data_IF_933231594341
#
_entry.id   IF_933231594341
#
_cell.length_a   1.000
_cell.length_b   1.000
_cell.length_c   1.000
_cell.angle_alpha   90.00
_cell.angle_beta   90.00
_cell.angle_gamma   90.00
#
_symmetry.space_group_name_H-M   'P 1'
#
loop_
_entity.id
_entity.type
_entity.pdbx_description
1 polymer ?
#
# COMPACT_ATOMS: atom_id res chain seq x y z
N UNK A 1 -12.71 -3.95 17.16
CA UNK A 1 -12.43 -4.54 15.39
C UNK A 1 -11.83 -3.14 14.81
N UNK A 2 -11.71 -2.22 15.46
CA UNK A 2 -11.53 -0.86 14.73
C UNK A 2 -10.19 -0.63 14.60
N UNK A 3 -8.89 -1.19 16.21
CA UNK A 3 -7.77 -1.17 16.06
C UNK A 3 -7.19 -1.99 15.44
N UNK A 4 -7.81 -3.34 15.00
CA UNK A 4 -7.22 -4.65 14.05
C UNK A 4 -7.69 -3.77 12.37
N UNK A 5 -8.38 -3.61 12.11
CA UNK A 5 -8.71 -2.72 11.06
C UNK A 5 -7.45 -1.85 10.56
N UNK A 6 -7.56 -0.73 11.71
CA UNK A 6 -6.24 0.02 11.55
C UNK A 6 -4.84 -0.63 11.32
N UNK A 7 -4.58 -1.56 12.00
CA UNK A 7 -3.61 -2.27 11.94
C UNK A 7 -2.93 -3.19 10.24
N UNK A 8 -4.26 -3.55 9.82
CA UNK A 8 -4.19 -4.20 8.31
C UNK A 8 -3.86 -3.24 7.59
N UNK A 9 -5.22 -1.98 7.75
CA UNK A 9 -4.62 -1.00 6.64
C UNK A 9 -3.11 -0.27 6.53
N UNK A 10 -2.63 -0.22 7.61
CA UNK A 10 -1.09 0.31 7.64
C UNK A 10 -0.02 -0.73 7.64
N UNK A 11 -0.32 -2.36 8.01
CA UNK A 11 0.51 -3.43 7.69
C UNK A 11 0.79 -3.31 6.17
N UNK A 12 -0.57 -3.52 5.36
CA UNK A 12 -0.33 -3.79 4.39
C UNK A 12 -0.08 -3.02 3.05
N UNK A 13 -0.21 -1.40 3.32
CA UNK A 13 0.74 -0.71 2.56
C UNK A 13 2.31 -0.40 3.04
N UNK A 14 2.88 -1.05 4.30
CA UNK A 14 3.90 -0.91 4.78
C UNK A 14 4.65 -2.09 3.23
N UNK A 15 3.66 -3.39 3.49
CA UNK A 15 4.23 -4.33 2.96
C UNK A 15 4.11 -3.90 1.38
N UNK A 16 3.23 -3.83 0.68
CA UNK A 16 3.28 -3.38 -0.86
C UNK A 16 4.17 -2.29 -1.27
N UNK A 17 4.42 -1.46 -0.15
CA UNK A 17 6.01 -0.50 -0.42
C UNK A 17 7.16 -0.99 -0.62
N UNK A 18 7.01 -1.95 0.67
CA UNK A 18 8.52 -2.91 1.05
C UNK A 18 8.91 -4.01 -0.31
N UNK A 19 7.54 -4.53 -0.60
CA UNK A 19 7.66 -5.13 -2.32
C UNK A 19 8.51 -4.69 -3.26
N UNK A 20 7.30 -3.26 -3.40
CA UNK A 20 7.52 -2.74 -4.95
C UNK A 20 8.87 -2.25 -4.60
N UNK A 21 9.40 -1.23 -3.61
CA UNK A 21 11.27 -1.20 -3.41
C UNK A 21 12.06 -2.31 -3.55
N UNK A 22 11.69 -3.67 -3.79
CA UNK A 22 12.06 -5.03 -4.19
C UNK A 22 13.39 -4.81 -3.20
N UNK A 23 14.12 -4.28 -1.73
CA UNK A 23 14.98 -4.87 -0.75
C UNK A 23 14.70 -5.83 -0.18
N UNK A 24 13.37 -6.44 -0.07
CA UNK A 24 12.86 -6.85 1.22
C UNK A 24 12.65 -6.65 2.79
N UNK A 25 13.07 -7.55 3.34
CA UNK A 25 13.23 -7.48 4.82
C UNK A 25 14.82 -6.39 4.90
N UNK A 26 15.57 -5.70 4.37
CA UNK A 26 16.62 -4.95 4.42
C UNK A 26 15.67 -3.22 4.56
N UNK A 27 15.00 -3.19 4.13
CA UNK A 27 14.53 -1.91 4.76
C UNK A 27 13.98 -1.74 6.21
N UNK A 28 14.76 -1.21 6.80
CA UNK A 28 14.89 0.12 7.81
C UNK A 28 13.28 0.00 8.28
N UNK A 29 12.50 -0.54 9.56
CA UNK A 29 10.54 -0.73 10.04
C UNK A 29 10.93 0.90 10.10
N UNK A 30 11.58 1.48 10.84
CA UNK A 30 11.86 3.40 10.98
C UNK A 30 11.96 4.10 9.88
N UNK A 31 12.46 3.60 8.48
CA UNK A 31 12.97 4.22 7.66
C UNK A 31 11.44 5.49 7.17
N UNK A 32 10.67 5.11 6.95
CA UNK A 32 9.36 4.96 6.52
C UNK A 32 8.03 5.09 7.11
N UNK A 33 6.86 5.54 7.22
CA UNK A 33 5.54 5.65 7.74
C UNK A 33 4.49 5.79 6.39
N UNK A 34 2.84 5.70 6.43
CA UNK A 34 2.16 6.65 5.97
C UNK A 34 1.44 7.54 6.86
N UNK A 35 0.54 8.21 6.13
CA UNK A 35 -0.53 8.93 6.85
C UNK A 35 -2.08 8.52 5.92
N UNK A 36 -2.59 7.93 6.94
CA UNK A 36 -3.97 8.22 6.17
C UNK A 36 -4.69 8.95 6.67
N UNK A 37 -5.27 9.78 5.81
CA UNK A 37 -6.32 10.74 6.09
C UNK A 37 -7.63 10.74 4.74
N UNK A 38 -8.91 10.06 5.76
CA UNK A 38 -10.11 9.65 4.59
C UNK A 38 -9.41 8.87 3.54
N UNK A 39 -9.25 9.09 2.25
CA UNK A 39 -9.24 8.31 0.81
C UNK A 39 -7.22 8.58 0.86
N UNK A 40 -7.02 9.27 1.31
CA UNK A 40 -5.41 9.99 1.18
C UNK A 40 -4.61 9.21 1.84
N UNK A 41 -3.62 8.69 0.73
CA UNK A 41 -2.57 8.06 1.58
C UNK A 41 -1.14 8.30 1.07
N UNK A 42 -0.06 8.99 2.16
CA UNK A 42 1.14 9.69 2.01
C UNK A 42 1.81 8.91 2.03
N UNK A 43 3.54 9.09 1.82
CA UNK A 43 4.38 8.43 2.45
C UNK A 43 5.02 9.53 3.33
N UNK A 44 5.36 9.01 4.40
CA UNK A 44 6.75 9.74 4.80
C UNK A 44 7.63 8.99 5.22
N UNK A 45 8.77 9.55 4.24
CA UNK A 45 10.05 8.82 4.56
C UNK A 45 11.39 9.40 4.72
N UNK A 46 12.47 9.15 5.75
CA UNK A 46 13.51 9.85 5.77
C UNK A 46 14.74 10.01 4.93
N UNK A 47 14.40 9.37 3.47
CA UNK A 47 14.81 9.71 2.07
C UNK A 47 14.27 10.84 1.40
N UNK A 48 14.54 11.32 0.08
CA UNK A 48 13.91 12.42 -0.79
C UNK A 48 12.64 11.50 -1.11
N UNK A 49 11.41 12.56 -0.89
CA UNK A 49 10.27 11.92 -1.40
C UNK A 49 10.30 11.66 -2.92
N UNK A 50 9.97 10.88 -3.48
CA UNK A 50 9.46 10.56 -5.02
C UNK A 50 8.10 10.59 -4.94
N UNK A 51 7.68 11.30 -5.77
CA UNK A 51 6.35 11.29 -6.66
C UNK A 51 6.13 11.12 -7.52
N UNK A 52 6.72 9.79 -7.75
CA UNK A 52 6.30 8.37 -8.49
C UNK A 52 5.84 7.71 -8.17
N UNK A 53 5.53 7.84 -6.66
CA UNK A 53 5.29 6.53 -5.63
C UNK A 53 3.66 6.44 -5.17
N UNK A 54 2.99 5.89 -5.86
CA UNK A 54 1.59 5.75 -5.52
C UNK A 54 1.03 5.15 -5.06
N UNK A 55 -0.23 5.15 -4.23
CA UNK A 55 -0.78 4.22 -2.95
C UNK A 55 -2.41 4.15 -3.36
N UNK A 56 -2.59 2.89 -3.38
CA UNK A 56 -4.25 2.41 -3.71
C UNK A 56 -4.31 1.33 -2.57
N UNK A 57 -5.47 1.04 -2.00
CA UNK A 57 -5.85 0.07 -1.09
C UNK A 57 -7.35 0.25 -1.29
N UNK A 58 -8.25 -1.32 -1.31
CA UNK A 58 -9.43 -1.70 -1.05
C UNK A 58 -9.46 -2.54 0.19
N UNK A 59 -10.67 -2.51 0.56
CA UNK A 59 -11.17 -3.46 1.29
C UNK A 59 -11.88 -4.63 0.68
N UNK A 60 -11.30 -5.96 0.71
CA UNK A 60 -11.84 -6.93 0.50
C UNK A 60 -13.09 -7.71 1.22
N UNK A 61 -14.45 -7.48 1.01
CA UNK A 61 -15.52 -7.91 1.93
C UNK A 61 -15.18 -7.37 3.41
N UNK A 62 -15.53 -8.49 4.42
CA UNK A 62 -15.32 -7.39 5.63
C UNK A 62 -14.00 -7.69 6.52
N UNK A 63 -13.39 -8.44 6.09
CA UNK A 63 -12.20 -8.53 6.87
C UNK A 63 -11.11 -8.90 6.32
N UNK A 64 -10.74 -8.49 5.01
CA UNK A 64 -9.18 -7.99 4.05
C UNK A 64 -9.06 -6.79 3.56
N UNK A 65 -7.83 -6.94 3.53
CA UNK A 65 -7.27 -5.72 3.09
C UNK A 65 -6.04 -5.45 2.24
N UNK A 66 -6.33 -4.76 1.12
CA UNK A 66 -5.60 -5.18 -0.33
C UNK A 66 -4.80 -3.90 -0.31
N UNK A 67 -3.44 -3.65 -0.41
CA UNK A 67 -3.02 -2.44 -0.63
C UNK A 67 -1.98 -3.07 -2.11
N UNK A 68 -1.90 -1.94 -2.79
CA UNK A 68 -1.40 -1.55 -3.94
C UNK A 68 -0.35 -0.54 -3.81
N UNK A 69 1.52 -1.08 -4.29
CA UNK A 69 2.10 0.52 -4.38
C UNK A 69 2.51 0.21 -6.18
N UNK A 70 2.64 1.38 -6.71
CA UNK A 70 2.90 1.42 -8.18
C UNK A 70 4.19 2.90 -8.18
N UNK A 71 4.99 2.64 -9.45
CA UNK A 71 5.98 3.28 -9.50
C UNK A 71 5.77 3.86 -10.81
N UNK A 72 5.05 5.33 -11.10
CA UNK A 72 3.92 5.92 -11.96
C UNK A 72 4.60 6.97 -12.36
N UNK A 73 4.60 8.12 -13.70
CA UNK A 73 4.75 9.73 -13.27
C UNK A 73 3.58 10.52 -12.62
N UNK A 74 3.74 11.25 -11.80
CA UNK A 74 2.75 11.86 -11.48
C UNK A 74 1.04 12.24 -11.63
N UNK A 75 1.88 12.29 -13.40
CA UNK A 75 0.28 12.60 -13.77
C UNK A 75 -0.48 11.21 -14.37
N UNK A 76 0.18 9.99 -14.44
CA UNK A 76 -0.51 8.67 -15.26
C UNK A 76 -0.84 8.52 -13.87
N UNK A 77 -1.62 7.55 -14.10
CA UNK A 77 -2.12 6.64 -13.43
C UNK A 77 -2.62 4.77 -13.88
N UNK A 78 -2.45 3.82 -13.48
CA UNK A 78 -2.82 2.24 -14.20
C UNK A 78 -4.13 2.16 -13.65
N UNK A 79 -5.09 1.40 -15.16
CA UNK A 79 -6.36 0.91 -14.22
C UNK A 79 -5.52 -0.35 -14.18
N UNK A 80 -6.56 -0.58 -12.34
CA UNK A 80 -6.14 -1.62 -11.90
C UNK A 80 -7.64 -1.98 -11.31
N UNK A 81 -8.01 -3.25 -12.15
CA UNK A 81 -8.89 -3.83 -11.61
C UNK A 81 -8.50 -5.38 -10.38
N UNK A 82 -9.55 -5.18 -9.32
CA UNK A 82 -9.43 -5.67 -8.45
C UNK A 82 -10.87 -7.06 -8.93
N UNK A 83 -10.03 -8.27 -9.03
CA UNK A 83 -11.63 -9.54 -8.84
C UNK A 83 -11.21 -10.66 -8.33
N UNK A 84 -11.87 -11.08 -7.54
CA UNK A 84 -11.67 -12.43 -6.71
C UNK A 84 -12.20 -13.62 -7.22
N UNK A 85 -10.96 -14.71 -7.56
CA UNK A 85 -11.36 -15.79 -8.40
C UNK A 85 -11.35 -17.04 -7.44
N UNK A 86 -12.18 -17.95 -7.56
CA UNK A 86 -11.73 -18.93 -7.14
C UNK A 86 -11.78 -20.18 -7.47
N UNK A 87 -10.36 -21.03 -7.25
CA UNK A 87 -9.13 -22.01 -8.18
C UNK A 87 -10.71 -22.91 -8.54
N UNK A 88 -10.59 -24.03 -9.51
CA UNK A 88 -11.46 -25.20 -10.26
C UNK A 88 -10.13 -25.82 -9.56
N UNK A 89 -11.21 -26.99 -9.12
CA UNK A 89 -10.89 -27.86 -8.53
C UNK A 89 -10.09 -29.10 -9.71
#
# INVERSE_FOLDING_TARGET
>A
AQRLDRYFRYWTLRESYTKAHGIGMAMPASAFSFAIEDEAIRLRTTSEPRDTWQFRQWRLGTTHTLALTTELAPHEAADVRVNEVVPLR
#
